data_IF_858162095069
#
_entry.id   IF_858162095069
#
_cell.length_a   1.000
_cell.length_b   1.000
_cell.length_c   1.000
_cell.angle_alpha   90.00
_cell.angle_beta   90.00
_cell.angle_gamma   90.00
#
_symmetry.space_group_name_H-M   'P 1'
#
loop_
_entity.id
_entity.type
_entity.pdbx_description
1 polymer ?
#
# COMPACT_ATOMS: atom_id res chain seq x y z
N UNK A 1 -52.12 16.62 71.98
CA UNK A 1 -51.89 15.08 70.99
C UNK A 1 -52.70 15.63 69.94
N UNK A 2 -54.09 15.79 69.72
CA UNK A 2 -54.77 16.18 68.46
C UNK A 2 -54.08 17.30 67.34
N UNK A 3 -54.07 18.27 67.82
CA UNK A 3 -53.00 19.35 66.72
C UNK A 3 -51.89 18.40 66.35
N UNK A 4 -50.93 18.00 67.13
CA UNK A 4 -49.55 17.63 66.42
C UNK A 4 -50.12 16.80 65.30
N UNK A 5 -50.78 15.73 65.81
CA UNK A 5 -51.48 14.89 64.66
C UNK A 5 -51.98 15.18 63.19
N UNK A 6 -52.58 16.23 63.68
CA UNK A 6 -53.24 16.85 62.56
C UNK A 6 -51.99 17.55 61.71
N UNK A 7 -51.22 18.23 62.20
CA UNK A 7 -49.55 18.93 61.04
C UNK A 7 -49.30 17.80 60.75
N UNK A 8 -48.91 17.14 61.44
CA UNK A 8 -47.92 15.42 60.61
C UNK A 8 -48.92 14.62 59.47
N UNK A 9 -50.04 14.62 60.04
CA UNK A 9 -50.81 14.38 58.30
C UNK A 9 -50.90 15.64 57.25
N UNK A 10 -50.47 16.47 57.38
CA UNK A 10 -50.68 17.62 56.46
C UNK A 10 -49.48 17.41 55.90
N UNK A 11 -48.10 16.90 56.48
CA UNK A 11 -46.82 17.20 56.15
C UNK A 11 -46.30 15.83 55.24
N UNK A 12 -47.15 14.58 55.79
CA UNK A 12 -47.07 13.68 54.77
C UNK A 12 -48.13 13.67 53.86
N UNK A 13 -49.22 14.23 53.41
CA UNK A 13 -49.90 14.67 52.70
C UNK A 13 -48.72 15.11 51.42
N UNK A 14 -47.76 16.56 51.99
CA UNK A 14 -47.04 17.15 51.11
C UNK A 14 -45.75 16.61 50.98
N UNK A 15 -45.27 15.53 51.58
CA UNK A 15 -44.02 14.39 51.31
C UNK A 15 -44.63 13.39 49.94
N UNK A 16 -46.04 13.05 50.21
CA UNK A 16 -47.14 12.62 49.03
C UNK A 16 -47.22 12.99 47.99
N UNK A 17 -47.10 13.91 48.06
CA UNK A 17 -47.53 15.35 46.50
C UNK A 17 -45.58 15.06 45.77
N UNK A 18 -44.91 15.51 46.87
CA UNK A 18 -43.25 15.45 46.28
C UNK A 18 -42.68 14.54 45.67
N UNK A 19 -43.00 13.07 46.49
CA UNK A 19 -42.70 12.11 46.12
C UNK A 19 -43.59 11.44 44.99
N UNK A 20 -44.55 11.92 44.15
CA UNK A 20 -45.22 11.61 43.23
C UNK A 20 -44.63 12.56 42.27
N UNK A 21 -44.51 13.97 42.26
CA UNK A 21 -43.62 14.71 41.15
C UNK A 21 -42.27 14.25 41.00
N UNK A 22 -41.36 13.50 41.86
CA UNK A 22 -40.43 12.92 41.92
C UNK A 22 -39.99 11.98 40.99
N UNK A 23 -41.23 10.65 41.22
CA UNK A 23 -41.26 9.08 40.57
C UNK A 23 -42.08 9.74 39.17
N UNK A 24 -42.71 11.07 38.61
CA UNK A 24 -43.10 10.99 37.43
C UNK A 24 -41.88 11.76 36.49
N UNK A 25 -40.83 12.36 37.27
CA UNK A 25 -39.35 13.07 37.08
C UNK A 25 -38.83 12.04 36.61
N UNK A 26 -38.17 11.13 37.32
CA UNK A 26 -37.94 9.73 37.33
C UNK A 26 -37.72 9.23 36.07
N UNK A 27 -39.24 8.55 35.82
CA UNK A 27 -39.75 7.84 34.86
C UNK A 27 -39.53 8.98 33.43
N UNK A 28 -39.84 10.04 33.37
CA UNK A 28 -39.45 10.94 32.22
C UNK A 28 -37.75 11.11 31.79
N UNK A 29 -36.94 10.78 32.92
CA UNK A 29 -35.59 11.02 32.71
C UNK A 29 -35.13 9.43 31.92
N UNK A 30 -35.82 7.99 32.65
CA UNK A 30 -35.59 7.21 32.17
C UNK A 30 -35.84 6.43 30.86
N UNK A 31 -36.98 7.57 30.66
CA UNK A 31 -37.12 7.31 28.80
C UNK A 31 -35.81 8.21 28.07
N UNK A 32 -35.51 8.98 28.57
CA UNK A 32 -34.64 10.05 27.61
C UNK A 32 -33.95 9.55 27.22
N UNK A 33 -33.53 8.67 28.70
CA UNK A 33 -32.20 7.74 28.69
C UNK A 33 -32.18 6.83 27.72
N UNK A 34 -33.43 5.84 27.72
CA UNK A 34 -33.62 4.82 26.84
C UNK A 34 -33.63 4.78 24.96
N UNK A 35 -34.48 6.83 25.07
CA UNK A 35 -34.29 6.97 23.58
C UNK A 35 -33.23 7.63 22.96
N UNK A 36 -32.33 8.04 23.69
CA UNK A 36 -30.75 8.28 23.67
C UNK A 36 -29.98 7.24 23.39
N UNK A 37 -29.94 5.73 24.31
CA UNK A 37 -29.22 4.56 24.07
C UNK A 37 -29.76 4.02 22.59
N UNK A 38 -30.58 4.17 21.89
CA UNK A 38 -31.11 3.62 20.77
C UNK A 38 -30.24 4.67 19.85
N UNK A 39 -30.62 5.94 19.98
CA UNK A 39 -29.85 6.91 19.19
C UNK A 39 -28.12 6.61 18.42
N UNK A 40 -27.47 6.38 20.18
CA UNK A 40 -26.44 6.22 20.12
C UNK A 40 -25.70 4.57 19.44
N UNK A 41 -26.73 3.84 19.46
CA UNK A 41 -26.56 2.52 18.53
C UNK A 41 -26.47 2.64 18.02
N UNK A 42 -27.25 3.63 17.16
CA UNK A 42 -27.88 3.61 15.48
C UNK A 42 -26.18 4.33 14.88
N UNK A 43 -25.79 5.63 15.68
CA UNK A 43 -24.95 6.01 15.54
C UNK A 43 -23.38 5.34 15.71
N UNK A 44 -23.32 4.17 16.20
CA UNK A 44 -22.27 3.55 16.14
C UNK A 44 -22.04 2.79 15.39
N UNK A 45 -23.17 2.49 14.56
CA UNK A 45 -24.01 1.46 13.16
C UNK A 45 -23.20 1.95 12.59
N UNK A 46 -23.93 3.49 12.31
CA UNK A 46 -23.76 4.06 10.91
C UNK A 46 -21.65 4.23 11.18
N UNK A 47 -21.27 4.86 12.20
CA UNK A 47 -19.70 4.90 12.03
C UNK A 47 -18.78 3.52 11.70
N UNK A 48 -19.64 2.66 11.78
CA UNK A 48 -18.84 1.00 11.71
C UNK A 48 -19.02 1.02 10.11
N UNK A 49 -19.92 1.66 9.38
CA UNK A 49 -20.44 1.10 7.81
C UNK A 49 -19.58 2.60 7.79
N UNK A 50 -19.34 3.44 7.71
CA UNK A 50 -18.11 4.85 6.75
C UNK A 50 -17.14 4.25 7.44
N UNK A 51 -16.72 3.82 8.24
CA UNK A 51 -15.24 3.05 8.58
C UNK A 51 -14.82 1.74 7.60
N UNK A 52 -15.60 1.11 7.33
CA UNK A 52 -15.47 -0.52 6.29
C UNK A 52 -15.72 0.69 4.85
N UNK A 53 -16.46 1.76 4.35
CA UNK A 53 -16.48 2.28 3.67
C UNK A 53 -14.84 3.18 3.17
N UNK A 54 -14.61 3.43 3.89
CA UNK A 54 -13.00 4.37 4.03
C UNK A 54 -12.39 3.54 3.86
N UNK A 55 -12.44 2.35 4.28
CA UNK A 55 -10.90 1.47 4.45
C UNK A 55 -11.28 1.19 2.93
N UNK A 56 -12.49 0.69 2.68
CA UNK A 56 -12.66 -0.30 1.07
C UNK A 56 -11.91 1.33 0.09
N UNK A 57 -12.41 2.26 -0.27
CA UNK A 57 -11.98 3.50 -0.92
C UNK A 57 -10.57 3.54 -0.62
N UNK A 58 -9.45 3.34 0.87
CA UNK A 58 -8.17 3.06 0.49
C UNK A 58 -7.66 2.59 0.09
N UNK A 59 -8.20 1.09 0.04
CA UNK A 59 -7.54 0.04 -0.69
C UNK A 59 -7.51 0.08 -2.76
N UNK A 60 -8.70 1.13 -2.72
CA UNK A 60 -9.34 1.24 -4.17
C UNK A 60 -8.07 2.28 -4.80
N UNK A 61 -7.93 3.10 -3.58
CA UNK A 61 -7.04 4.13 -4.58
C UNK A 61 -5.46 3.56 -4.51
N UNK A 62 -5.53 3.23 -3.54
CA UNK A 62 -3.68 1.85 -3.69
C UNK A 62 -3.26 1.66 -4.71
N UNK A 63 -4.61 0.68 -5.44
CA UNK A 63 -4.46 -0.54 -6.10
C UNK A 63 -4.42 0.65 -7.85
N UNK A 64 -5.35 1.90 -8.36
CA UNK A 64 -6.00 2.38 -9.15
C UNK A 64 -4.07 3.41 -8.79
N UNK A 65 -3.73 3.74 -7.55
CA UNK A 65 -2.28 4.56 -7.88
C UNK A 65 -0.88 3.47 -8.30
N UNK A 66 -1.36 2.34 -7.55
CA UNK A 66 -0.11 1.43 -7.93
C UNK A 66 -0.11 0.98 -9.62
N UNK A 67 -1.32 0.36 -10.21
CA UNK A 67 -1.49 0.42 -12.09
C UNK A 67 -0.75 1.92 -12.51
N UNK A 68 -1.36 2.83 -12.11
CA UNK A 68 -0.87 4.29 -12.47
C UNK A 68 0.84 3.98 -12.58
N UNK A 69 1.93 4.08 -11.11
CA UNK A 69 2.53 4.14 -11.55
C UNK A 69 3.19 3.44 -12.17
N UNK A 70 3.11 1.47 -12.14
CA UNK A 70 3.38 1.05 -13.21
C UNK A 70 3.96 0.84 -14.74
N UNK A 71 2.17 1.93 -15.10
CA UNK A 71 1.93 1.86 -16.46
C UNK A 71 3.03 3.43 -16.83
N UNK A 72 3.18 4.21 -16.18
CA UNK A 72 4.15 5.67 -16.23
C UNK A 72 5.60 4.61 -16.82
N UNK A 73 5.98 4.07 -15.74
CA UNK A 73 7.02 3.39 -15.62
C UNK A 73 7.49 2.59 -16.87
N UNK A 74 6.16 1.57 -17.62
CA UNK A 74 6.50 1.10 -18.78
C UNK A 74 6.33 1.93 -19.99
N UNK A 75 5.72 3.14 -20.21
CA UNK A 75 5.43 4.06 -20.88
C UNK A 75 6.98 4.69 -21.34
N UNK A 76 7.55 4.96 -19.85
CA UNK A 76 9.27 5.60 -20.27
C UNK A 76 9.92 4.75 -20.77
N UNK A 77 9.62 3.26 -20.19
CA UNK A 77 10.74 2.48 -20.47
C UNK A 77 10.10 2.22 -22.15
N UNK A 78 9.93 2.35 -22.47
CA UNK A 78 8.70 2.48 -24.05
C UNK A 78 9.42 3.51 -24.86
N UNK A 79 9.56 4.61 -24.30
CA UNK A 79 10.35 6.11 -25.32
C UNK A 79 11.45 5.72 -25.32
N UNK A 80 12.24 4.59 -24.95
CA UNK A 80 13.75 4.06 -24.70
C UNK A 80 13.92 3.85 -26.31
N UNK A 81 12.37 3.04 -26.71
CA UNK A 81 12.58 1.78 -27.16
C UNK A 81 13.94 2.03 -29.47
N UNK A 82 13.31 3.47 -29.36
CA UNK A 82 14.04 4.16 -31.10
C UNK A 82 15.62 3.86 -30.78
N UNK A 83 15.62 4.89 -29.79
CA UNK A 83 16.90 4.79 -29.28
C UNK A 83 17.83 3.56 -29.19
N UNK A 84 17.11 2.75 -28.05
CA UNK A 84 18.06 1.40 -28.04
C UNK A 84 18.52 0.59 -29.59
N UNK A 85 17.19 0.74 -30.16
CA UNK A 85 17.71 -0.07 -32.32
C UNK A 85 18.72 0.68 -32.51
N UNK A 86 19.05 2.32 -32.83
CA UNK A 86 19.69 3.10 -33.33
C UNK A 86 21.20 2.71 -32.24
N UNK A 87 21.18 2.75 -31.00
CA UNK A 87 22.78 1.73 -30.28
C UNK A 87 22.94 0.27 -30.64
N UNK A 88 21.76 -0.27 -30.82
CA UNK A 88 22.21 -1.44 -31.81
C UNK A 88 22.74 -1.72 -32.71
N UNK A 89 22.51 -0.97 -33.55
CA UNK A 89 22.73 -0.83 -35.26
C UNK A 89 23.93 -0.32 -35.18
N UNK A 90 24.61 0.88 -34.43
CA UNK A 90 25.61 1.34 -34.09
C UNK A 90 27.16 0.22 -33.13
N UNK A 91 26.18 -0.66 -32.81
CA UNK A 91 27.24 -1.47 -31.97
C UNK A 91 26.97 -1.00 -30.61
N UNK A 92 26.80 0.06 -30.26
CA UNK A 92 27.14 0.20 -28.98
C UNK A 92 26.18 -0.59 -27.41
N UNK A 93 27.30 -0.84 -26.68
CA UNK A 93 26.68 -1.38 -25.28
C UNK A 93 25.99 -0.34 -24.35
N UNK A 94 24.30 -0.94 -24.44
CA UNK A 94 23.45 -0.32 -23.52
C UNK A 94 23.19 -1.04 -22.33
N UNK A 95 22.31 -0.71 -21.33
CA UNK A 95 21.88 -0.93 -20.67
C UNK A 95 20.57 -0.37 -19.90
N UNK A 96 19.24 -1.30 -19.71
CA UNK A 96 18.15 0.11 -19.13
C UNK A 96 18.12 -0.33 -17.45
N UNK A 97 18.34 0.83 -17.13
CA UNK A 97 18.19 0.74 -15.49
C UNK A 97 16.70 0.88 -14.83
N UNK A 98 16.41 0.72 -13.52
CA UNK A 98 15.37 1.12 -12.80
C UNK A 98 15.44 2.68 -12.29
N UNK A 99 14.29 3.08 -12.66
CA UNK A 99 12.60 2.89 -13.00
C UNK A 99 12.50 2.99 -15.01
N UNK A 100 13.27 3.94 -15.59
CA UNK A 100 13.76 4.27 -16.84
C UNK A 100 14.57 4.92 -17.29
N UNK A 101 15.98 4.67 -16.76
CA UNK A 101 17.70 5.55 -16.55
C UNK A 101 18.54 4.62 -17.81
N UNK A 102 18.50 4.79 -19.33
CA UNK A 102 19.20 4.83 -19.89
C UNK A 102 20.86 4.70 -19.94
N UNK A 103 21.45 3.69 -19.78
CA UNK A 103 23.10 3.81 -19.84
C UNK A 103 23.98 3.34 -20.96
N UNK A 104 24.31 4.19 -21.70
CA UNK A 104 25.70 3.49 -22.97
C UNK A 104 26.88 3.70 -22.58
N UNK A 105 27.80 2.59 -22.84
CA UNK A 105 28.93 2.92 -22.84
C UNK A 105 29.35 3.12 -23.93
N UNK A 106 30.71 4.05 -24.31
CA UNK A 106 31.64 4.71 -25.37
C UNK A 106 32.68 5.01 -25.09
N UNK A 107 33.49 4.54 -25.61
CA UNK A 107 34.87 4.35 -25.49
C UNK A 107 35.36 4.31 -24.18
N UNK A 108 34.92 3.07 -22.99
CA UNK A 108 35.30 3.12 -21.95
C UNK A 108 34.52 3.81 -20.82
N UNK A 109 33.48 4.96 -21.31
CA UNK A 109 33.02 6.12 -20.33
C UNK A 109 31.91 5.42 -20.39
N UNK A 110 30.60 5.84 -19.02
CA UNK A 110 29.22 5.28 -18.83
C UNK A 110 28.73 7.05 -19.06
N UNK A 111 27.72 6.76 -19.95
CA UNK A 111 26.65 8.28 -19.97
C UNK A 111 25.38 7.66 -19.42
N UNK A 112 24.37 8.27 -18.82
CA UNK A 112 23.42 7.94 -18.12
C UNK A 112 22.09 9.23 -18.71
N UNK A 113 20.96 8.53 -19.36
CA UNK A 113 20.05 9.44 -19.74
C UNK A 113 18.77 9.40 -19.12
N UNK A 114 18.03 10.17 -19.13
CA UNK A 114 16.66 10.26 -18.01
C UNK A 114 15.35 10.44 -19.29
N UNK A 115 15.95 10.79 -20.57
CA UNK A 115 14.75 11.22 -22.12
C UNK A 115 15.57 10.24 -22.98
N UNK A 116 14.84 10.31 -24.10
CA UNK A 116 15.30 9.41 -25.41
C UNK A 116 16.00 10.68 -26.35
N UNK A 117 15.14 12.06 -26.07
CA UNK A 117 15.91 13.10 -26.92
C UNK A 117 17.07 13.80 -26.24
N UNK A 118 17.58 13.11 -24.61
CA UNK A 118 19.22 13.83 -24.47
C UNK A 118 19.87 12.55 -24.95
N UNK A 119 19.49 11.47 -25.11
CA UNK A 119 20.01 10.09 -25.56
C UNK A 119 20.56 9.90 -27.40
N UNK A 120 18.95 10.81 -27.90
CA UNK A 120 19.23 11.32 -29.48
C UNK A 120 20.63 12.21 -29.55
N UNK A 121 20.60 13.26 -28.95
CA UNK A 121 21.03 14.40 -29.20
C UNK A 121 22.95 13.70 -28.76
N UNK A 122 23.34 13.14 -28.08
CA UNK A 122 24.28 12.63 -27.81
C UNK A 122 24.70 11.77 -28.79
N UNK A 123 23.88 11.22 -29.41
CA UNK A 123 23.94 9.72 -30.73
C UNK A 123 24.45 10.98 -31.38
N UNK A 124 23.29 12.02 -31.87
CA UNK A 124 24.01 12.45 -33.27
C UNK A 124 25.37 13.54 -33.08
N UNK A 125 25.91 14.01 -31.92
CA UNK A 125 27.18 14.68 -31.55
C UNK A 125 28.43 13.31 -31.93
N UNK A 126 28.23 12.02 -31.25
CA UNK A 126 28.63 11.33 -31.59
C UNK A 126 28.94 9.90 -32.73
N UNK A 127 27.83 10.21 -33.57
CA UNK A 127 27.73 9.06 -34.61
C UNK A 127 28.87 9.44 -36.04
N UNK A 128 28.90 10.75 -36.08
CA UNK A 128 30.26 11.46 -36.97
C UNK A 128 31.52 10.52 -36.84
N UNK A 129 31.76 9.76 -35.86
CA UNK A 129 32.47 8.90 -35.97
C UNK A 129 32.80 7.36 -36.84
N UNK A 130 31.65 7.02 -37.06
CA UNK A 130 31.73 5.68 -38.32
C UNK A 130 32.26 4.89 -37.93
N UNK A 131 33.22 3.83 -36.77
CA UNK A 131 34.26 3.15 -37.20
C UNK A 131 33.46 1.70 -36.17
N UNK A 132 33.19 1.05 -36.70
CA UNK A 132 32.94 -0.32 -36.48
C UNK A 132 33.70 -0.63 -35.48
N UNK A 133 33.20 -0.81 -34.25
CA UNK A 133 34.01 -1.68 -32.86
C UNK A 133 34.30 -2.73 -33.41
N UNK A 134 34.22 -3.57 -34.68
CA UNK A 134 34.49 -4.59 -35.22
C UNK A 134 36.24 -5.24 -34.53
N UNK A 135 37.14 -4.19 -34.30
CA UNK A 135 38.47 -4.28 -34.15
C UNK A 135 39.00 -3.85 -32.77
N UNK A 136 38.22 -4.25 -31.09
CA UNK A 136 38.67 -4.34 -30.38
C UNK A 136 38.62 -5.80 -29.46
N UNK A 137 40.13 -6.22 -29.98
CA UNK A 137 40.39 -7.90 -30.13
C UNK A 137 39.74 -8.27 -28.76
N UNK A 138 39.65 -9.32 -28.73
CA UNK A 138 40.00 -11.06 -28.01
C UNK A 138 41.06 -10.59 -26.96
N UNK A 139 40.53 -9.84 -25.10
CA UNK A 139 41.06 -10.77 -24.40
C UNK A 139 40.53 -10.73 -23.02
N UNK A 140 39.44 -11.69 -22.69
CA UNK A 140 38.57 -12.31 -21.17
C UNK A 140 38.31 -13.21 -21.36
N UNK A 141 38.84 -13.93 -21.59
CA UNK A 141 37.68 -15.90 -21.48
C UNK A 141 37.62 -15.91 -19.98
N UNK A 142 36.90 -15.47 -19.47
CA UNK A 142 36.54 -15.92 -17.95
C UNK A 142 36.62 -17.65 -17.99
N UNK A 143 37.69 -18.43 -17.51
CA UNK A 143 37.41 -20.21 -17.28
C UNK A 143 36.07 -20.31 -16.99
N UNK A 144 35.32 -21.23 -17.47
CA UNK A 144 34.21 -22.03 -16.83
C UNK A 144 35.08 -23.32 -15.80
N UNK A 145 35.51 -23.01 -14.91
CA UNK A 145 35.92 -24.09 -13.71
C UNK A 145 34.44 -25.70 -13.56
N UNK A 146 34.68 -26.44 -14.30
CA UNK A 146 33.91 -27.45 -14.18
C UNK A 146 34.75 -28.24 -13.13
N UNK A 147 33.80 -28.58 -11.99
CA UNK A 147 34.41 -29.41 -10.68
C UNK A 147 33.17 -29.38 -9.49
N UNK A 148 32.57 -30.64 -9.39
CA UNK A 148 32.34 -32.50 -9.75
C UNK A 148 31.85 -32.58 -9.34
N UNK A 149 30.88 -33.66 -9.72
CA UNK A 149 30.02 -34.26 -9.33
C UNK A 149 30.53 -35.31 -8.17
N UNK A 150 30.08 -35.08 -7.01
CA UNK A 150 29.81 -36.10 -5.95
C UNK A 150 28.03 -36.84 -5.79
N UNK A 151 27.80 -38.11 -5.60
CA UNK A 151 26.88 -38.59 -5.64
C UNK A 151 27.19 -39.12 -4.40
N UNK A 152 26.47 -39.31 -3.33
CA UNK A 152 25.60 -40.02 -2.17
C UNK A 152 24.92 -39.60 -1.19
N UNK A 153 23.23 -39.12 -1.37
CA UNK A 153 22.53 -40.66 -0.82
C UNK A 153 21.58 -40.55 0.27
N UNK A 154 20.76 -41.12 0.30
CA UNK A 154 19.29 -41.67 1.62
C UNK A 154 19.12 -40.09 2.17
N UNK A 155 17.70 -40.20 1.47
CA UNK A 155 16.72 -40.92 2.15
C UNK A 155 16.17 -41.10 4.14
N UNK A 156 14.89 -39.70 3.96
CA UNK A 156 13.66 -40.50 4.43
C UNK A 156 12.92 -39.93 5.61
N UNK A 157 11.52 -39.49 5.53
CA UNK A 157 10.55 -39.63 6.46
C UNK A 157 10.49 -38.68 7.32
N UNK A 158 9.92 -38.46 7.85
CA UNK A 158 8.07 -38.92 8.12
C UNK A 158 6.88 -37.28 8.24
N UNK A 159 6.06 -37.81 8.43
CA UNK A 159 4.74 -37.30 8.55
C UNK A 159 4.60 -36.51 10.15
N UNK A 160 3.60 -35.94 10.09
CA UNK A 160 2.29 -35.85 11.02
C UNK A 160 2.74 -34.47 12.14
N UNK A 161 1.93 -33.77 12.99
CA UNK A 161 -0.11 -33.91 12.57
C UNK A 161 -0.29 -32.39 14.12
N UNK A 162 -1.17 -31.98 13.77
CA UNK A 162 -2.31 -31.30 14.43
C UNK A 162 -1.91 -30.11 15.43
N UNK A 163 -3.30 -29.82 15.26
CA UNK A 163 -3.01 -28.72 17.07
C UNK A 163 -3.84 -27.69 16.29
N UNK A 164 -5.38 -27.03 16.22
CA UNK A 164 -6.97 -27.87 16.79
C UNK A 164 -6.60 -27.17 18.57
N UNK A 165 -6.98 -25.86 18.57
CA UNK A 165 -7.10 -25.23 19.62
C UNK A 165 -7.55 -23.83 18.96
N UNK A 166 -8.93 -23.75 19.47
CA UNK A 166 -9.84 -24.08 20.57
C UNK A 166 -11.37 -23.13 20.65
#
# INVERSE_FOLDING_TARGET
MQTQIAAIAVDVHLLRADLRVVAERSVATEKQVTCLQTDMDTLNALVAILEAKTHKLEARVEDVEGRARRRAVQLQRQSFTGVKCKLKELGYAYMLLYPAKLKVLHVGRSHFFQSPEAAWGWLERNDVTGMPASLQGESGRRPRGKEEVHIAARRSTRRHRAGRES
#
